data_IF_214104841852
#
_entry.id   IF_214104841852
#
_cell.length_a   1.000
_cell.length_b   1.000
_cell.length_c   1.000
_cell.angle_alpha   90.00
_cell.angle_beta   90.00
_cell.angle_gamma   90.00
#
_symmetry.space_group_name_H-M   'P 1'
#
loop_
_entity.id
_entity.type
_entity.pdbx_description
1 polymer ?
#
# COMPACT_ATOMS: atom_id res chain seq x y z
N UNK A 1 1.15 -16.13 9.69
CA UNK A 1 1.92 -15.01 9.22
C UNK A 1 1.78 -13.79 10.08
N UNK A 2 3.31 -13.08 10.01
CA UNK A 2 3.06 -11.74 10.52
C UNK A 2 3.10 -11.23 9.49
N UNK A 3 2.28 -9.82 9.80
CA UNK A 3 1.75 -8.89 8.36
C UNK A 3 1.99 -7.57 9.11
N UNK A 4 3.06 -6.89 8.55
CA UNK A 4 3.24 -5.71 8.89
C UNK A 4 3.11 -4.30 7.91
N UNK A 5 2.23 -3.03 8.60
CA UNK A 5 1.51 -2.38 7.81
C UNK A 5 2.50 -1.32 7.99
N UNK A 6 3.01 -0.52 7.04
CA UNK A 6 3.44 1.02 7.07
C UNK A 6 2.65 2.35 7.23
N UNK A 7 1.51 2.14 8.13
CA UNK A 7 0.60 3.35 8.41
C UNK A 7 -0.23 3.03 9.33
N UNK A 8 -1.12 3.56 9.99
CA UNK A 8 -2.04 3.65 11.20
C UNK A 8 -3.03 3.98 10.61
N UNK A 9 -3.38 4.17 9.20
CA UNK A 9 -4.73 4.31 8.52
C UNK A 9 -5.32 2.94 8.78
N UNK A 10 -6.66 2.72 9.49
CA UNK A 10 -7.62 1.96 9.62
C UNK A 10 -7.85 1.27 8.21
N UNK A 11 -8.32 2.11 7.30
CA UNK A 11 -8.82 1.40 5.90
C UNK A 11 -7.71 0.60 4.96
N UNK A 12 -6.68 1.14 5.19
CA UNK A 12 -5.40 0.54 4.82
C UNK A 12 -5.00 -1.06 5.51
N UNK A 13 -5.17 -0.87 7.05
CA UNK A 13 -5.22 -2.05 7.29
C UNK A 13 -6.40 -3.18 7.47
N UNK A 14 -7.44 -2.25 6.95
CA UNK A 14 -8.53 -3.42 6.12
C UNK A 14 -8.50 -3.99 5.40
N UNK A 15 -8.12 -3.23 4.58
CA UNK A 15 -7.66 -3.53 2.68
C UNK A 15 -6.37 -4.75 2.92
N UNK A 16 -5.60 -4.35 3.89
CA UNK A 16 -4.37 -5.85 4.09
C UNK A 16 -4.88 -7.02 4.60
N UNK A 17 -5.99 -6.92 5.86
CA UNK A 17 -6.63 -7.93 6.20
C UNK A 17 -7.62 -8.65 4.70
N UNK A 18 -8.24 -8.27 4.05
CA UNK A 18 -9.13 -8.39 3.33
C UNK A 18 -8.26 -9.23 2.22
N UNK A 19 -7.28 -8.54 1.82
CA UNK A 19 -6.37 -9.55 0.83
C UNK A 19 -6.05 -10.46 0.92
N UNK A 20 -5.28 -10.07 2.19
CA UNK A 20 -4.59 -11.27 3.02
C UNK A 20 -5.46 -12.70 3.68
N UNK A 21 -7.05 -12.85 3.66
CA UNK A 21 -8.21 -13.60 3.95
C UNK A 21 -8.09 -14.06 3.11
N UNK A 22 -8.71 -13.57 1.28
CA UNK A 22 -8.70 -13.91 0.49
C UNK A 22 -7.56 -15.12 -0.02
N UNK A 23 -6.12 -14.47 -0.14
CA UNK A 23 -5.34 -14.80 -0.67
C UNK A 23 -4.54 -16.17 0.19
N UNK A 24 -4.88 -16.45 1.73
CA UNK A 24 -4.12 -17.25 2.24
C UNK A 24 -5.42 -17.84 3.74
N UNK A 25 -6.91 -18.11 2.66
CA UNK A 25 -7.40 -18.40 3.56
C UNK A 25 -7.35 -19.24 4.71
N UNK A 26 -6.72 -20.47 4.45
CA UNK A 26 -6.28 -21.04 5.70
C UNK A 26 -4.94 -21.19 6.48
N UNK A 27 -4.40 -19.68 6.38
CA UNK A 27 -3.70 -19.76 7.44
C UNK A 27 -3.72 -18.21 8.35
N UNK A 28 -3.58 -18.78 9.62
CA UNK A 28 -3.87 -17.40 10.17
C UNK A 28 -3.09 -16.30 10.38
N UNK A 29 -3.52 -15.08 10.58
CA UNK A 29 -2.92 -13.61 10.12
C UNK A 29 -2.72 -12.51 11.08
N UNK A 30 -1.45 -12.22 11.36
CA UNK A 30 -1.30 -11.04 12.56
C UNK A 30 -0.77 -9.97 11.76
N UNK A 31 -1.38 -8.99 12.31
CA UNK A 31 -1.34 -7.61 11.65
C UNK A 31 -0.94 -6.79 12.26
N UNK A 32 0.13 -5.95 11.93
CA UNK A 32 0.81 -5.37 13.17
C UNK A 32 1.16 -3.97 12.50
N UNK A 33 0.16 -2.68 12.92
CA UNK A 33 0.58 -1.35 12.39
C UNK A 33 2.00 -1.17 13.06
N UNK A 34 2.72 -0.14 11.97
CA UNK A 34 4.00 0.73 12.03
C UNK A 34 3.84 2.12 11.36
N UNK A 35 4.56 2.83 12.88
CA UNK A 35 4.49 4.18 12.25
C UNK A 35 5.71 4.41 11.41
N UNK A 36 5.49 4.68 10.26
CA UNK A 36 6.42 4.71 9.39
C UNK A 36 6.25 6.40 8.54
N UNK A 37 7.81 6.97 8.32
CA UNK A 37 7.75 8.06 7.10
C UNK A 37 7.83 7.68 5.69
N UNK A 38 7.14 8.21 4.45
CA UNK A 38 7.15 8.48 3.62
C UNK A 38 8.32 9.21 3.30
N UNK A 39 8.66 9.91 3.48
CA UNK A 39 9.85 10.69 3.16
C UNK A 39 9.44 11.71 1.75
N UNK A 40 8.25 11.94 1.22
CA UNK A 40 7.94 12.74 0.26
C UNK A 40 7.01 13.97 0.74
N UNK A 41 5.89 14.58 0.21
CA UNK A 41 5.21 15.74 0.59
C UNK A 41 4.12 14.46 1.16
N UNK A 42 3.19 15.39 2.00
CA UNK A 42 2.17 14.64 2.16
C UNK A 42 0.87 14.68 1.22
N UNK A 43 0.83 15.54 -0.11
CA UNK A 43 0.14 15.11 -0.53
C UNK A 43 1.05 15.09 -1.66
N UNK A 44 1.40 13.29 -2.11
CA UNK A 44 2.36 13.46 -3.41
C UNK A 44 1.52 13.23 -4.76
N UNK A 45 2.18 14.23 -6.05
CA UNK A 45 1.80 13.78 -7.38
C UNK A 45 2.85 13.39 -8.25
N UNK A 46 2.06 12.11 -8.74
CA UNK A 46 2.41 11.62 -10.13
C UNK A 46 3.05 10.52 -9.52
N UNK A 47 2.94 9.05 -10.63
CA UNK A 47 3.15 7.57 -9.89
C UNK A 47 4.90 7.85 -9.42
N UNK A 48 6.00 8.78 -9.34
CA UNK A 48 7.12 8.20 -9.17
C UNK A 48 7.29 8.87 -7.84
N UNK A 49 6.78 9.86 -7.66
CA UNK A 49 6.44 10.51 -5.76
C UNK A 49 5.77 9.78 -5.00
N UNK A 50 4.60 8.93 -5.13
CA UNK A 50 3.82 8.41 -4.59
C UNK A 50 4.42 6.81 -4.28
N UNK A 51 4.91 6.26 -5.46
CA UNK A 51 5.67 4.66 -5.37
C UNK A 51 7.02 5.22 -4.47
N UNK A 52 8.28 6.42 -4.47
CA UNK A 52 8.66 6.35 -3.72
C UNK A 52 8.33 6.51 -1.91
N UNK A 53 7.58 7.28 -1.82
CA UNK A 53 6.70 7.43 -0.47
C UNK A 53 5.96 5.85 0.53
N UNK A 54 5.58 5.06 -0.72
CA UNK A 54 5.08 3.58 -0.30
C UNK A 54 6.18 2.81 -0.37
N UNK A 55 7.12 2.89 -0.89
CA UNK A 55 8.73 2.28 -0.93
C UNK A 55 9.53 2.26 0.33
N UNK A 56 9.21 3.76 0.45
CA UNK A 56 10.16 4.51 1.96
C UNK A 56 9.41 3.77 3.31
N UNK A 57 7.79 3.81 3.35
CA UNK A 57 7.42 2.76 4.06
C UNK A 57 7.25 1.39 4.67
N UNK A 58 7.36 0.90 3.51
CA UNK A 58 7.66 -0.35 3.40
C UNK A 58 8.49 -1.03 3.95
N UNK A 59 9.79 -0.09 3.77
CA UNK A 59 11.53 -0.33 4.19
C UNK A 59 12.06 -0.43 5.17
N UNK A 60 11.35 1.03 5.88
CA UNK A 60 11.07 0.93 6.93
C UNK A 60 10.78 0.03 8.47
N UNK A 61 9.32 -0.24 7.90
CA UNK A 61 8.45 -1.46 8.08
C UNK A 61 9.57 -2.73 8.04
N UNK A 62 10.36 -3.29 6.98
CA UNK A 62 11.17 -4.41 6.77
C UNK A 62 12.59 -4.02 8.17
N UNK A 63 12.98 -2.74 7.89
CA UNK A 63 14.35 -2.79 8.70
C UNK A 63 13.64 -3.06 10.49
N UNK A 64 12.45 -2.37 10.71
CA UNK A 64 12.05 -2.57 12.10
C UNK A 64 11.54 -4.01 12.36
N UNK A 65 10.75 -4.60 11.64
CA UNK A 65 10.49 -6.12 11.67
C UNK A 65 11.01 -7.06 11.19
N UNK A 66 12.04 -7.39 11.34
CA UNK A 66 12.71 -8.69 10.42
C UNK A 66 12.77 -9.64 10.42
N UNK A 67 11.99 -10.31 11.82
CA UNK A 67 11.12 -11.10 11.07
C UNK A 67 9.64 -11.23 10.67
N UNK A 68 9.60 -10.44 10.32
CA UNK A 68 7.61 -9.85 9.73
C UNK A 68 7.56 -11.01 8.34
N UNK A 69 6.88 -11.61 8.11
CA UNK A 69 6.71 -12.83 6.84
C UNK A 69 6.31 -11.85 5.79
N UNK A 70 5.82 -10.98 6.13
CA UNK A 70 5.66 -9.11 4.64
C UNK A 70 5.21 -8.13 5.80
N UNK A 71 5.65 -7.02 5.23
CA UNK A 71 5.70 -5.60 5.33
C UNK A 71 5.29 -4.97 4.23
N UNK A 72 4.26 -4.26 4.60
CA UNK A 72 3.85 -3.13 3.49
C UNK A 72 4.37 -1.80 3.60
N UNK A 73 3.88 -1.26 2.38
CA UNK A 73 3.95 0.09 1.94
C UNK A 73 2.82 0.75 1.20
N UNK A 74 1.92 1.90 1.64
CA UNK A 74 0.78 2.07 1.00
C UNK A 74 0.80 3.85 1.40
N UNK A 75 1.07 4.90 -0.26
CA UNK A 75 1.42 6.22 -0.11
C UNK A 75 -0.23 6.19 -1.45
N UNK A 76 -0.68 7.10 -0.54
CA UNK A 76 -1.56 7.71 -1.87
C UNK A 76 -1.41 9.01 -1.56
N UNK A 77 -1.73 9.68 -3.47
CA UNK A 77 -1.47 10.76 -3.99
C UNK A 77 -2.20 10.87 -5.38
N UNK A 78 -1.78 12.34 -6.08
CA UNK A 78 -2.63 12.45 -7.37
C UNK A 78 -1.86 12.20 -8.70
N UNK A 79 -2.83 11.89 -9.63
CA UNK A 79 -2.05 11.55 -10.80
C UNK A 79 -3.13 12.58 -11.80
N UNK A 80 -3.06 13.10 -12.96
CA UNK A 80 -3.37 13.66 -14.27
C UNK A 80 -3.25 12.72 -15.36
N UNK A 81 -4.73 12.15 -15.91
CA UNK A 81 -4.93 11.45 -16.69
C UNK A 81 -5.91 11.92 -17.92
N UNK A 82 -5.95 11.75 -19.15
CA UNK A 82 -6.60 12.33 -19.71
C UNK A 82 -7.39 13.76 -19.42
N UNK A 83 -6.88 14.54 -19.16
CA UNK A 83 -6.99 16.24 -18.57
C UNK A 83 -7.55 16.06 -16.65
N UNK A 84 -7.72 14.93 -16.44
CA UNK A 84 -8.51 14.74 -15.44
C UNK A 84 -7.71 14.40 -13.97
N UNK A 85 -8.08 14.81 -12.91
CA UNK A 85 -7.07 14.42 -12.00
C UNK A 85 -7.67 12.77 -11.08
N UNK A 86 -6.97 12.18 -10.65
CA UNK A 86 -7.29 10.94 -9.86
C UNK A 86 -6.78 10.29 -8.87
N UNK A 87 -7.41 10.08 -7.60
CA UNK A 87 -6.69 9.70 -6.38
C UNK A 87 -6.53 8.33 -6.40
N UNK A 88 -4.81 7.76 -6.49
CA UNK A 88 -4.30 6.76 -6.64
C UNK A 88 -3.54 6.20 -5.54
N UNK A 89 -3.61 4.47 -5.16
CA UNK A 89 -2.17 4.29 -4.26
C UNK A 89 -1.71 3.59 -4.57
N UNK A 90 -0.12 3.96 -4.28
CA UNK A 90 0.72 2.57 -4.81
C UNK A 90 1.11 1.84 -3.45
N UNK A 91 0.70 0.33 -3.69
CA UNK A 91 1.35 -0.35 -2.55
C UNK A 91 3.00 -1.12 -2.78
N UNK A 92 3.53 -0.96 -2.08
CA UNK A 92 4.78 -1.83 -2.04
C UNK A 92 4.67 -2.64 -1.14
N UNK A 93 4.78 -4.29 -1.98
CA UNK A 93 5.21 -5.19 -0.56
C UNK A 93 6.72 -5.43 -0.60
N UNK A 94 7.48 -6.06 0.92
CA UNK A 94 8.66 -6.88 0.66
C UNK A 94 8.40 -7.81 1.70
N UNK A 95 8.49 -8.92 1.49
CA UNK A 95 8.79 -10.36 1.82
C UNK A 95 9.73 -10.74 2.81
N UNK A 96 9.57 -12.05 3.61
CA UNK A 96 10.92 -12.40 4.29
C UNK A 96 12.45 -12.35 3.64
N UNK A 97 12.25 -12.35 2.77
CA UNK A 97 13.60 -12.60 1.66
C UNK A 97 14.04 -11.34 0.87
N UNK A 98 13.69 -10.06 1.26
CA UNK A 98 13.98 -9.05 1.23
C UNK A 98 13.56 -8.61 -0.48
N UNK A 99 12.48 -9.60 -1.09
CA UNK A 99 12.15 -9.42 -2.22
C UNK A 99 11.24 -8.15 -2.37
N UNK A 100 10.82 -7.14 -3.27
CA UNK A 100 10.04 -6.55 -3.48
C UNK A 100 9.45 -6.42 -4.99
N UNK A 101 7.73 -6.63 -4.51
CA UNK A 101 6.61 -6.04 -5.53
C UNK A 101 5.69 -5.06 -5.10
N UNK A 102 5.05 -4.52 -6.64
CA UNK A 102 4.54 -3.23 -6.36
C UNK A 102 3.43 -3.55 -7.36
N UNK A 103 2.24 -2.78 -6.67
CA UNK A 103 1.16 -2.69 -7.53
C UNK A 103 0.39 -1.02 -7.19
N UNK A 104 0.25 -0.50 -8.18
CA UNK A 104 -0.92 -0.10 -7.97
C UNK A 104 -2.35 0.10 -8.12
N UNK A 105 -3.57 1.01 -7.21
CA UNK A 105 -5.03 1.15 -7.29
C UNK A 105 -5.36 1.58 -8.56
N UNK A 106 -6.64 1.05 -8.63
CA UNK A 106 -7.62 1.74 -9.82
C UNK A 106 -7.74 2.86 -9.61
N UNK A 107 -7.57 3.94 -10.62
CA UNK A 107 -7.73 5.65 -10.05
C UNK A 107 -9.14 6.29 -9.99
N UNK A 108 -9.12 6.80 -8.47
CA UNK A 108 -10.83 7.21 -8.40
C UNK A 108 -11.15 8.74 -8.66
N UNK A 109 -11.83 9.21 -9.79
CA UNK A 109 -11.72 10.35 -10.20
C UNK A 109 -12.03 11.32 -9.41
N UNK A 110 -10.94 12.68 -9.11
CA UNK A 110 -11.19 13.99 -8.63
C UNK A 110 -11.62 15.19 -9.56
N UNK A 111 -12.26 16.03 -8.52
CA UNK A 111 -12.19 17.54 -8.41
C UNK A 111 -11.61 18.30 -7.24
N UNK A 112 -10.78 18.78 -8.12
CA UNK A 112 -10.07 19.48 -6.93
C UNK A 112 -10.49 20.93 -5.62
N UNK A 113 -11.63 20.77 -6.30
CA UNK A 113 -12.42 22.12 -5.41
C UNK A 113 -12.22 20.88 -4.13
N UNK A 114 -12.74 19.40 -3.56
CA UNK A 114 -12.88 19.17 -2.28
C UNK A 114 -11.32 18.15 -1.96
N UNK A 115 -10.65 18.96 -0.67
CA UNK A 115 -9.80 18.46 -0.64
C UNK A 115 -9.68 17.17 0.37
N UNK A 116 -10.25 16.03 0.09
CA UNK A 116 -10.16 14.76 0.33
C UNK A 116 -9.63 13.66 -0.37
N UNK A 117 -8.82 12.95 0.17
CA UNK A 117 -8.35 11.69 -0.19
C UNK A 117 -9.61 10.65 -0.34
N UNK A 118 -9.72 10.06 -1.41
CA UNK A 118 -10.66 9.02 -1.71
C UNK A 118 -9.58 7.81 -2.54
N UNK A 119 -9.08 6.84 -2.02
CA UNK A 119 -9.08 5.27 -2.36
C UNK A 119 -9.45 4.49 -1.56
N UNK A 120 -10.69 3.65 -2.05
CA UNK A 120 -11.75 2.86 -1.53
C UNK A 120 -10.70 1.55 -0.80
N UNK A 121 -11.22 1.02 -0.01
CA UNK A 121 -10.41 0.13 0.94
C UNK A 121 -10.49 -1.32 -0.41
N UNK A 122 -11.45 -1.69 -1.23
CA UNK A 122 -11.85 -2.51 -1.80
C UNK A 122 -10.72 -2.38 -3.18
N UNK A 123 -10.20 -1.43 -3.72
CA UNK A 123 -9.40 -1.15 -4.75
C UNK A 123 -8.18 -1.24 -4.02
N UNK A 124 -7.65 -0.86 -2.58
CA UNK A 124 -6.49 -1.16 -1.92
C UNK A 124 -6.31 -2.72 -1.60
N UNK A 125 -7.32 -3.29 -1.11
CA UNK A 125 -7.00 -5.10 -1.33
C UNK A 125 -6.82 -5.61 -2.81
N UNK A 126 -7.33 -5.05 -4.04
CA UNK A 126 -6.98 -5.42 -5.22
C UNK A 126 -6.22 -5.33 -5.29
N UNK A 127 -5.40 -4.26 -5.57
CA UNK A 127 -3.90 -3.96 -5.68
C UNK A 127 -2.88 -4.82 -4.93
N UNK A 128 -3.04 -4.89 -3.80
CA UNK A 128 -2.42 -5.48 -2.95
C UNK A 128 -2.55 -7.36 -3.02
N UNK A 129 -3.17 -8.06 -3.49
CA UNK A 129 -3.43 -9.31 -4.05
C UNK A 129 -2.60 -9.28 -5.12
N UNK A 130 -2.22 -8.32 -6.20
CA UNK A 130 -1.58 -7.91 -7.55
C UNK A 130 -0.19 -8.53 -6.95
N UNK A 131 0.20 -7.35 -5.94
CA UNK A 131 1.81 -7.32 -5.67
C UNK A 131 2.45 -8.34 -4.74
N UNK A 132 1.52 -9.26 -3.66
CA UNK A 132 1.16 -10.35 -3.03
C UNK A 132 1.64 -11.74 -4.37
N UNK A 133 0.99 -11.82 -5.36
CA UNK A 133 0.81 -12.60 -6.66
C UNK A 133 2.41 -12.73 -7.14
N UNK A 134 3.22 -11.82 -7.39
CA UNK A 134 4.17 -11.20 -7.90
C UNK A 134 5.62 -12.43 -7.36
N UNK A 135 5.15 -12.52 -5.80
CA UNK A 135 6.03 -12.61 -4.99
C UNK A 135 5.85 -14.21 -4.85
N UNK A 136 4.71 -14.86 -4.96
CA UNK A 136 4.83 -16.34 -4.99
C UNK A 136 4.90 -17.24 -6.10
N UNK A 137 5.10 -16.65 -7.30
CA UNK A 137 5.99 -17.33 -8.40
C UNK A 137 7.41 -17.55 -8.16
#
# INVERSE_FOLDING_TARGET
>A
MKIVVGSTGQHKTAAVRQAFRKLFPKFSTEIVEAKTASDVAEQPVGNREILKGARNRARQCKYLYKKADWCLGIENGLIKAGGKWFDVAWVVVINKDWQEAIAPSAGVPFQKEHTVKIVREDLLAEAMKIAIAQLLD
#
